data_IF_008500076423
#
_entry.id   IF_008500076423
#
_cell.length_a   1.000
_cell.length_b   1.000
_cell.length_c   1.000
_cell.angle_alpha   90.00
_cell.angle_beta   90.00
_cell.angle_gamma   90.00
#
_symmetry.space_group_name_H-M   'P 1'
#
loop_
_entity.id
_entity.type
_entity.pdbx_description
1 polymer ?
#
# COMPACT_ATOMS: atom_id res chain seq x y z
N UNK A 1 8.50 10.15 -17.02
CA UNK A 1 8.06 10.01 -15.23
C UNK A 1 7.66 10.99 -14.66
N UNK A 2 6.34 10.58 -14.42
CA UNK A 2 5.41 11.53 -13.98
C UNK A 2 5.83 11.92 -12.57
N UNK A 3 5.53 12.93 -11.64
CA UNK A 3 5.74 14.12 -10.97
C UNK A 3 5.11 12.81 -9.67
N UNK A 4 3.76 12.20 -9.74
CA UNK A 4 3.57 10.80 -8.67
C UNK A 4 4.02 9.62 -9.02
N UNK A 5 4.90 9.41 -10.13
CA UNK A 5 5.22 8.11 -10.41
C UNK A 5 6.75 8.34 -9.12
N UNK A 6 7.38 9.59 -9.43
CA UNK A 6 8.88 10.07 -8.62
C UNK A 6 8.64 9.52 -6.84
N UNK A 7 6.95 10.42 -6.65
CA UNK A 7 6.92 10.36 -5.29
C UNK A 7 6.60 8.67 -4.59
N UNK A 8 6.43 8.02 -5.76
CA UNK A 8 6.12 6.49 -5.28
C UNK A 8 6.90 5.88 -5.53
N UNK A 9 7.71 5.90 -6.30
CA UNK A 9 9.58 5.66 -6.18
C UNK A 9 10.07 5.74 -5.04
N UNK A 10 9.87 7.29 -4.59
CA UNK A 10 10.79 7.68 -3.30
C UNK A 10 9.97 6.95 -1.89
N UNK A 11 8.98 7.01 -2.17
CA UNK A 11 8.19 6.17 -0.40
C UNK A 11 8.73 4.88 -0.69
N UNK A 12 8.52 4.26 -1.76
CA UNK A 12 9.04 2.66 -1.80
C UNK A 12 10.53 2.71 -1.71
N UNK A 13 11.19 3.33 -1.96
CA UNK A 13 12.61 3.07 -2.15
C UNK A 13 13.37 3.99 -1.07
N UNK A 14 13.32 4.61 -0.44
CA UNK A 14 13.88 5.70 0.78
C UNK A 14 12.91 5.65 1.83
N UNK A 15 11.73 6.08 1.68
CA UNK A 15 10.99 6.13 2.90
C UNK A 15 10.52 4.47 3.94
N UNK A 16 10.44 3.51 2.76
CA UNK A 16 10.28 2.31 3.34
C UNK A 16 11.55 1.51 3.08
N UNK A 17 12.24 1.85 2.68
CA UNK A 17 13.90 1.01 2.03
C UNK A 17 13.15 -0.99 1.31
N UNK A 18 12.09 -0.71 0.73
CA UNK A 18 11.41 -2.09 0.40
C UNK A 18 12.83 -2.84 -0.51
N UNK A 19 12.78 -4.18 -0.02
CA UNK A 19 13.78 -5.07 -0.58
C UNK A 19 13.50 -5.98 -1.32
N UNK A 20 14.24 -6.51 -2.43
CA UNK A 20 14.05 -7.51 -3.17
C UNK A 20 13.48 -9.11 -2.47
N UNK A 21 14.25 -9.03 -1.38
CA UNK A 21 13.04 -10.59 -0.76
C UNK A 21 11.84 -9.96 0.33
N UNK A 22 10.86 -8.91 -0.09
CA UNK A 22 10.13 -8.54 1.20
C UNK A 22 8.68 -8.68 0.10
N UNK A 23 7.60 -9.35 0.57
CA UNK A 23 6.30 -9.31 0.00
C UNK A 23 5.81 -7.91 0.96
N UNK A 24 4.81 -6.87 -0.31
CA UNK A 24 4.33 -5.81 0.17
C UNK A 24 2.94 -6.00 -0.01
N UNK A 25 2.27 -5.49 1.27
CA UNK A 25 0.78 -5.71 0.82
C UNK A 25 -0.01 -3.91 0.94
N UNK A 26 -0.78 -3.95 -0.64
CA UNK A 26 -1.10 -2.29 -0.25
C UNK A 26 -2.63 -2.26 0.11
N UNK A 27 -2.97 -1.34 1.19
CA UNK A 27 -4.43 -1.15 1.28
C UNK A 27 -4.83 0.45 1.06
N UNK A 28 -5.99 0.16 0.19
CA UNK A 28 -6.71 1.60 -0.54
C UNK A 28 -7.74 1.38 -0.67
N UNK A 29 -8.78 2.10 -0.14
CA UNK A 29 -10.13 2.36 -0.63
C UNK A 29 -10.12 2.59 -1.87
N UNK A 30 -11.23 2.92 -2.86
CA UNK A 30 -11.98 3.44 -4.09
C UNK A 30 -11.18 4.70 -4.44
N UNK A 31 -11.47 6.23 -3.31
CA UNK A 31 -10.96 7.24 -4.19
C UNK A 31 -9.61 7.33 -3.80
N UNK A 32 -8.79 6.48 -3.42
CA UNK A 32 -7.07 6.22 -3.26
C UNK A 32 -6.78 4.89 -4.25
N UNK A 33 -7.01 4.55 -4.92
CA UNK A 33 -6.71 3.38 -5.70
C UNK A 33 -6.18 4.07 -6.86
N UNK A 34 -5.82 4.99 -7.36
CA UNK A 34 -4.50 5.79 -8.70
C UNK A 34 -3.81 5.80 -7.82
N UNK A 35 -3.44 6.28 -6.41
CA UNK A 35 -2.65 6.43 -5.35
C UNK A 35 -1.49 5.24 -5.25
N UNK A 36 -2.81 4.39 -5.09
CA UNK A 36 -2.23 2.87 -4.68
C UNK A 36 -1.43 2.29 -5.62
N UNK A 37 -2.11 2.44 -6.81
CA UNK A 37 -1.77 1.92 -7.90
C UNK A 37 -0.08 1.98 -8.57
N UNK A 38 -0.01 3.19 -8.38
CA UNK A 38 1.29 3.67 -8.40
C UNK A 38 2.25 3.49 -7.29
N UNK A 39 1.95 3.32 -6.44
CA UNK A 39 2.88 2.54 -5.08
C UNK A 39 2.78 1.01 -5.86
N UNK A 40 1.86 0.13 -6.14
CA UNK A 40 1.55 -0.65 -6.40
C UNK A 40 2.74 -1.32 -7.66
N UNK A 41 3.21 -0.22 -8.50
CA UNK A 41 3.98 -0.53 -9.75
C UNK A 41 5.17 -0.20 -9.33
N UNK A 42 5.68 0.89 -8.81
CA UNK A 42 7.19 0.98 -8.14
C UNK A 42 7.58 -0.43 -6.79
N UNK A 43 6.53 -0.72 -6.35
CA UNK A 43 6.87 -2.05 -5.20
C UNK A 43 6.98 -2.84 -6.07
N UNK A 44 6.27 -3.40 -6.84
CA UNK A 44 6.33 -4.73 -7.70
C UNK A 44 7.62 -4.81 -8.54
N UNK A 45 8.43 -3.61 -8.76
CA UNK A 45 9.82 -3.56 -9.48
C UNK A 45 10.81 -3.96 -8.50
N UNK A 46 10.89 -3.79 -7.09
CA UNK A 46 11.47 -4.24 -6.12
C UNK A 46 11.15 -5.52 -5.33
N UNK A 47 10.63 -5.83 -4.74
CA UNK A 47 9.64 -6.55 -4.04
C UNK A 47 9.84 -8.10 -4.66
N UNK A 48 9.90 -8.90 -3.90
CA UNK A 48 9.33 -10.40 -4.40
C UNK A 48 7.65 -10.57 -4.77
N UNK A 49 7.07 -9.88 -4.01
CA UNK A 49 5.73 -9.59 -4.42
C UNK A 49 5.19 -8.32 -3.81
N UNK A 50 3.95 -8.16 -5.06
CA UNK A 50 3.34 -6.90 -4.28
C UNK A 50 1.73 -7.61 -4.51
N UNK A 51 0.91 -7.05 -3.12
CA UNK A 51 -0.18 -7.04 -3.70
C UNK A 51 -1.20 -5.42 -3.38
N UNK A 52 -2.10 -5.39 -4.04
CA UNK A 52 -2.98 -4.59 -4.07
C UNK A 52 -4.22 -4.80 -3.77
N UNK A 53 -4.70 -4.69 -2.39
CA UNK A 53 -5.85 -5.00 -1.92
C UNK A 53 -6.85 -3.71 -1.87
N UNK A 54 -7.49 -3.74 -2.64
CA UNK A 54 -8.90 -2.68 -2.24
C UNK A 54 -9.84 -3.23 -1.28
N UNK A 55 -9.92 -1.92 0.07
CA UNK A 55 -11.25 -2.70 0.64
C UNK A 55 -11.87 -1.13 0.79
N UNK A 56 -13.22 -1.67 1.48
CA UNK A 56 -14.21 -0.64 2.00
C UNK A 56 -13.24 0.59 2.58
N UNK A 57 -13.98 2.07 3.08
CA UNK A 57 -13.32 2.75 3.78
C UNK A 57 -12.55 2.44 5.63
N UNK A 58 -11.53 2.92 5.33
CA UNK A 58 -11.01 2.45 6.18
C UNK A 58 -11.27 3.56 7.26
N UNK A 59 -11.81 3.20 8.53
CA UNK A 59 -12.74 3.94 9.68
C UNK A 59 -11.67 3.54 10.42
N UNK A 60 -11.83 4.68 11.49
CA UNK A 60 -10.65 4.53 12.44
C UNK A 60 -11.48 3.22 13.61
N UNK A 61 -12.57 3.58 13.54
CA UNK A 61 -13.59 2.68 14.33
C UNK A 61 -13.86 1.41 14.07
N UNK A 62 -13.36 0.99 13.22
CA UNK A 62 -13.86 -0.43 12.57
C UNK A 62 -12.66 -0.95 12.07
N UNK A 63 -12.15 -2.31 12.92
CA UNK A 63 -10.95 -3.30 13.20
C UNK A 63 -11.18 -4.34 11.37
N UNK A 64 -10.00 -3.98 10.75
CA UNK A 64 -10.02 -4.68 9.75
C UNK A 64 -9.97 -6.18 9.97
N UNK A 65 -11.01 -6.94 10.05
CA UNK A 65 -11.02 -8.47 10.32
C UNK A 65 -10.79 -9.43 9.36
N UNK A 66 -10.67 -10.63 9.52
CA UNK A 66 -11.09 -11.92 8.61
C UNK A 66 -9.59 -11.67 7.32
N UNK A 67 -9.81 -12.53 6.00
CA UNK A 67 -9.04 -12.81 5.22
C UNK A 67 -8.01 -11.31 4.96
N UNK A 68 -8.44 -9.87 4.98
CA UNK A 68 -6.95 -8.85 4.77
C UNK A 68 -6.02 -9.06 6.01
N UNK A 69 -6.96 -9.27 7.60
CA UNK A 69 -5.64 -9.05 8.43
C UNK A 69 -5.23 -10.03 8.74
N UNK A 70 -5.67 -11.49 8.08
CA UNK A 70 -4.54 -12.52 8.00
C UNK A 70 -3.33 -12.17 6.91
N UNK A 71 -3.78 -11.73 6.07
CA UNK A 71 -2.40 -10.87 4.51
C UNK A 71 -1.62 -10.28 5.05
N UNK A 72 -2.09 -9.00 5.95
CA UNK A 72 -1.94 -8.15 7.06
C UNK A 72 -0.11 -8.69 7.47
N UNK A 73 -0.74 -9.43 8.22
CA UNK A 73 0.04 -10.64 9.10
C UNK A 73 1.32 -11.40 8.61
N UNK A 74 0.91 -11.84 7.17
CA UNK A 74 1.71 -12.76 6.37
C UNK A 74 2.70 -11.82 6.01
N UNK A 75 2.40 -10.61 5.17
CA UNK A 75 3.20 -9.51 4.99
C UNK A 75 4.21 -8.64 5.47
N UNK A 76 5.62 -8.54 4.98
CA UNK A 76 6.73 -8.02 5.62
C UNK A 76 6.87 -6.39 5.60
N UNK A 77 6.01 -5.96 4.74
CA UNK A 77 5.53 -4.09 4.41
C UNK A 77 4.07 -4.21 4.28
N UNK A 78 3.75 -3.54 5.31
CA UNK A 78 1.88 -3.03 5.08
C UNK A 78 2.09 -1.36 4.75
N UNK A 79 1.30 -0.86 3.20
CA UNK A 79 1.57 0.52 2.78
C UNK A 79 -0.07 0.62 3.07
N UNK A 80 -0.91 1.48 4.40
CA UNK A 80 -2.40 1.93 4.12
C UNK A 80 -2.28 3.36 3.62
N UNK A 81 -3.16 3.26 2.52
CA UNK A 81 -3.03 4.75 1.50
C UNK A 81 -4.37 5.36 2.47
N UNK A 82 -4.22 6.61 2.81
CA UNK A 82 -5.15 7.60 4.07
C UNK A 82 -4.92 8.88 3.38
N UNK A 83 -6.58 8.67 3.74
CA UNK A 83 -6.55 10.71 3.10
C UNK A 83 -7.02 11.18 4.61
N UNK A 84 -6.46 12.49 5.05
CA UNK A 84 -7.00 13.16 5.79
C UNK A 84 -8.55 12.95 5.95
N UNK A 85 -9.41 12.79 7.19
CA UNK A 85 -10.45 13.01 7.42
C UNK A 85 -10.63 14.85 8.05
N UNK A 86 -11.32 15.55 7.01
CA UNK A 86 -11.50 16.65 6.97
C UNK A 86 -13.29 16.09 7.62
N UNK A 87 -13.50 16.05 9.40
CA UNK A 87 -14.85 15.97 10.11
C UNK A 87 -14.99 16.75 11.00
#
# INVERSE_FOLDING_TARGET
MTRQEKAANIVVSRCLEIKKGESVLILASEPLLEIATRLFQAGSRKSKSTFLLQISHITPFQPIAGPPAKMMRESNVILAVTSPSIS
#
